data_IF_333903264973
#
_entry.id   IF_333903264973
#
_cell.length_a   1.000
_cell.length_b   1.000
_cell.length_c   1.000
_cell.angle_alpha   90.00
_cell.angle_beta   90.00
_cell.angle_gamma   90.00
#
_symmetry.space_group_name_H-M   'P 1'
#
loop_
_entity.id
_entity.type
_entity.pdbx_description
1 polymer ?
#
# COMPACT_ATOMS: atom_id res chain seq x y z
N UNK A 1 6.29 4.22 9.12
CA UNK A 1 5.48 5.59 8.22
C UNK A 1 4.06 4.50 8.60
N UNK A 2 2.99 5.65 8.48
CA UNK A 2 1.70 5.47 8.48
C UNK A 2 1.06 5.16 6.57
N UNK A 3 1.08 4.77 6.03
CA UNK A 3 0.58 4.62 4.17
C UNK A 3 -0.13 3.62 3.77
N UNK A 4 0.30 3.25 2.51
CA UNK A 4 -0.35 2.47 1.93
C UNK A 4 1.02 1.64 1.31
N UNK A 5 1.05 0.31 1.21
CA UNK A 5 2.09 -0.46 0.66
C UNK A 5 1.20 -0.79 -0.70
N UNK A 6 2.21 -1.11 -1.45
CA UNK A 6 1.31 -1.32 -3.43
C UNK A 6 2.80 -1.75 -3.86
N UNK A 7 2.52 -2.20 -5.27
CA UNK A 7 3.36 -2.61 -6.48
C UNK A 7 3.24 -1.28 -6.92
N UNK A 8 5.32 -0.89 -6.72
CA UNK A 8 5.57 -0.09 -8.24
C UNK A 8 5.34 -0.28 -9.35
N UNK A 9 5.12 -1.96 -9.81
CA UNK A 9 4.21 -2.14 -10.66
C UNK A 9 2.93 -1.57 -11.17
N UNK A 10 2.14 -0.99 -10.33
CA UNK A 10 1.15 -0.64 -10.34
C UNK A 10 1.07 0.46 -10.65
N UNK A 11 1.80 1.69 -9.78
CA UNK A 11 2.17 2.60 -9.69
C UNK A 11 2.93 3.55 -10.60
N UNK A 12 3.57 3.07 -11.35
CA UNK A 12 4.17 3.35 -11.94
C UNK A 12 4.24 4.27 -13.49
N UNK A 13 2.80 3.96 -13.75
CA UNK A 13 2.15 5.49 -14.94
C UNK A 13 1.19 6.43 -14.16
N UNK A 14 0.95 6.66 -12.92
CA UNK A 14 0.56 7.55 -12.24
C UNK A 14 0.93 9.09 -12.86
N UNK A 15 0.58 9.42 -12.87
CA UNK A 15 0.90 11.10 -13.57
C UNK A 15 -0.12 11.99 -12.36
N UNK A 16 0.20 13.54 -12.16
CA UNK A 16 -0.78 14.43 -11.93
C UNK A 16 -1.89 14.61 -12.35
N UNK A 17 -2.14 14.64 -13.21
CA UNK A 17 -3.50 14.53 -13.93
C UNK A 17 -4.15 12.66 -14.66
N UNK A 18 -3.29 11.72 -13.67
CA UNK A 18 -3.77 10.85 -14.27
C UNK A 18 -3.56 9.40 -13.33
N UNK A 19 -4.44 9.88 -12.45
CA UNK A 19 -3.75 9.28 -10.90
C UNK A 19 -4.71 7.86 -11.25
N UNK A 20 -3.03 6.54 -10.76
CA UNK A 20 -3.85 5.51 -10.35
C UNK A 20 -4.78 5.14 -9.11
N UNK A 21 -6.08 4.61 -9.26
CA UNK A 21 -7.11 4.09 -8.13
C UNK A 21 -6.28 3.06 -7.68
N UNK A 22 -6.19 2.25 -6.79
CA UNK A 22 -6.43 0.84 -6.31
C UNK A 22 -6.84 0.70 -4.82
N UNK A 23 -8.00 -0.32 -4.93
CA UNK A 23 -8.57 -0.62 -4.18
C UNK A 23 -8.26 -1.25 -2.94
N UNK A 24 -7.91 -0.87 -1.14
CA UNK A 24 -7.64 -1.56 -0.63
C UNK A 24 -8.44 -2.21 -0.17
N UNK A 25 -7.45 -3.84 -0.17
CA UNK A 25 -7.67 -5.48 0.01
C UNK A 25 -7.85 -5.36 1.14
N UNK A 26 -6.72 -5.00 2.42
CA UNK A 26 -6.57 -5.15 3.68
C UNK A 26 -6.01 -4.53 4.50
N UNK A 27 -5.68 -4.26 6.01
CA UNK A 27 -5.10 -3.55 7.06
C UNK A 27 -4.31 -4.28 7.57
N UNK A 28 -2.73 -4.14 7.06
CA UNK A 28 -1.94 -4.52 8.19
C UNK A 28 -1.26 -3.86 9.47
N UNK A 29 -1.16 -4.86 10.51
CA UNK A 29 -1.34 -4.01 11.96
C UNK A 29 -0.09 -4.91 12.76
N UNK A 30 1.01 -4.51 13.38
CA UNK A 30 1.90 -5.12 13.94
C UNK A 30 1.48 -6.54 14.87
N UNK A 31 0.16 -6.88 14.87
CA UNK A 31 0.05 -7.56 15.50
C UNK A 31 -0.69 -8.78 14.24
N UNK A 32 -0.98 -8.24 13.35
CA UNK A 32 -2.02 -9.00 12.09
C UNK A 32 -1.05 -8.70 10.80
N UNK A 33 -0.16 -9.56 10.57
CA UNK A 33 0.40 -9.38 9.06
C UNK A 33 -0.74 -9.52 7.85
N UNK A 34 -0.57 -8.71 6.75
CA UNK A 34 -1.12 -8.69 5.76
C UNK A 34 -1.62 -10.65 5.50
N UNK A 35 -2.49 -11.07 5.04
CA UNK A 35 -2.88 -12.15 4.39
C UNK A 35 -1.62 -13.02 3.59
N UNK A 36 -1.49 -13.88 3.59
CA UNK A 36 -0.50 -14.47 2.48
C UNK A 36 -0.46 -14.15 0.78
N UNK A 37 -1.76 -13.97 0.42
CA UNK A 37 -2.11 -13.72 -0.65
C UNK A 37 -2.46 -12.23 -1.58
N UNK A 38 -1.38 -11.27 -1.50
CA UNK A 38 -1.74 -10.25 -2.19
C UNK A 38 -2.64 -10.56 -3.88
N UNK A 39 -3.43 -9.43 -3.24
CA UNK A 39 -4.13 -9.27 -4.91
C UNK A 39 -3.48 -8.56 -5.73
N UNK A 40 -3.14 -8.57 -7.01
CA UNK A 40 -2.83 -7.54 -8.59
C UNK A 40 -3.30 -6.32 -8.20
N UNK A 41 -2.93 -4.91 -8.83
CA UNK A 41 -4.02 -3.95 -8.55
C UNK A 41 -4.71 -3.35 -7.30
N UNK A 42 -3.86 -3.81 -6.10
CA UNK A 42 -4.74 -3.59 -4.45
C UNK A 42 -3.88 -2.69 -3.76
N UNK A 43 -4.11 -1.76 -3.17
CA UNK A 43 -3.17 -1.02 -1.71
C UNK A 43 -3.36 -1.92 -0.53
N UNK A 44 -2.48 -1.78 0.45
CA UNK A 44 -2.87 -2.58 1.72
C UNK A 44 -2.39 -1.16 2.93
N UNK A 45 -3.52 -1.21 3.45
CA UNK A 45 -2.74 0.31 4.74
C UNK A 45 -1.98 -0.37 5.75
N UNK A 46 -0.61 -0.18 5.65
CA UNK A 46 0.02 0.17 6.76
C UNK A 46 0.03 1.02 7.62
N UNK A 47 0.12 0.36 8.95
CA UNK A 47 0.90 1.38 9.84
C UNK A 47 2.42 1.07 10.66
N UNK A 48 2.83 2.24 11.13
CA UNK A 48 4.36 2.33 11.60
C UNK A 48 4.54 1.12 12.26
N UNK A 49 5.93 0.19 11.99
CA UNK A 49 5.97 -0.79 12.88
C UNK A 49 5.53 -2.05 12.05
N UNK A 50 4.44 -1.98 11.06
CA UNK A 50 4.00 -3.05 10.49
C UNK A 50 5.01 -4.03 9.39
N UNK A 51 4.71 -4.86 9.15
CA UNK A 51 5.84 -5.36 8.25
C UNK A 51 5.28 -5.43 6.66
N UNK A 52 6.07 -5.09 5.68
CA UNK A 52 5.46 -4.83 4.41
C UNK A 52 5.66 -6.11 3.88
N UNK A 53 4.50 -6.67 2.83
CA UNK A 53 4.05 -7.72 2.39
C UNK A 53 5.22 -8.46 1.67
N UNK A 54 5.93 -9.27 1.28
CA UNK A 54 7.01 -10.03 0.72
C UNK A 54 6.66 -9.60 -0.86
N UNK A 55 5.67 -9.37 -1.26
CA UNK A 55 5.36 -8.94 -3.30
C UNK A 55 5.06 -7.54 -2.95
N UNK A 56 5.20 -6.96 -2.30
CA UNK A 56 5.03 -5.19 -2.66
C UNK A 56 6.17 -4.63 -1.89
N UNK A 57 6.67 -3.58 -2.91
CA UNK A 57 7.77 -3.68 -2.92
C UNK A 57 8.12 -1.78 -2.33
N UNK A 58 7.04 -0.89 -2.48
CA UNK A 58 6.90 0.31 -2.02
C UNK A 58 5.58 0.59 -1.25
N UNK A 59 6.09 1.85 -0.80
CA UNK A 59 5.13 2.56 0.61
C UNK A 59 4.70 3.92 -0.03
N UNK A 60 3.32 4.18 -0.01
CA UNK A 60 2.69 5.70 0.02
C UNK A 60 2.77 6.32 1.22
N UNK A 61 3.84 7.19 1.21
CA UNK A 61 3.01 7.93 2.75
C UNK A 61 1.82 8.56 2.55
N UNK A 62 0.45 8.10 4.05
CA UNK A 62 -0.52 9.04 3.94
C UNK A 62 0.10 10.49 4.46
N UNK A 63 -0.24 11.48 3.77
CA UNK A 63 -0.52 12.85 4.10
C UNK A 63 -0.93 13.24 5.17
N UNK A 64 -0.36 13.80 6.11
CA UNK A 64 -1.48 14.38 7.52
C UNK A 64 -2.01 15.43 6.86
N UNK A 65 -3.04 15.89 6.41
CA UNK A 65 -4.18 16.68 6.58
C UNK A 65 -3.89 17.48 7.56
N UNK A 66 -3.29 18.99 6.96
CA UNK A 66 -3.26 20.14 7.63
C UNK A 66 -4.58 20.81 7.63
#
# INVERSE_FOLDING_TARGET
MDGFAVSWQDAEKTRENYPVVLPIAEESSADFPVGEKIVPHSAYRIITGAIVPEDLDSVVPKELET
#
